data_IF_485493022709
#
_entry.id   IF_485493022709
#
_cell.length_a   1.000
_cell.length_b   1.000
_cell.length_c   1.000
_cell.angle_alpha   90.00
_cell.angle_beta   90.00
_cell.angle_gamma   90.00
#
_symmetry.space_group_name_H-M   'P 1'
#
loop_
_entity.id
_entity.type
_entity.pdbx_description
1 polymer ?
#
# COMPACT_ATOMS: atom_id res chain seq x y z
N UNK A 1 -24.01 21.05 -53.49
CA UNK A 1 -24.22 19.88 -52.86
C UNK A 1 -23.83 18.87 -52.39
N UNK A 2 -23.01 18.16 -53.09
CA UNK A 2 -22.78 16.98 -53.15
C UNK A 2 -21.40 17.28 -52.60
N UNK A 3 -20.24 18.12 -52.39
CA UNK A 3 -19.03 18.47 -51.82
C UNK A 3 -18.95 18.72 -50.45
N UNK A 4 -20.31 18.65 -49.99
CA UNK A 4 -20.53 19.56 -48.23
C UNK A 4 -20.97 18.22 -47.88
N UNK A 5 -21.58 17.14 -48.80
CA UNK A 5 -21.77 16.07 -47.99
C UNK A 5 -20.67 14.92 -47.51
N UNK A 6 -19.52 14.68 -48.69
CA UNK A 6 -18.01 14.32 -48.87
C UNK A 6 -17.43 14.87 -47.14
N UNK A 7 -17.40 15.78 -46.95
CA UNK A 7 -16.72 16.33 -45.77
C UNK A 7 -17.08 15.90 -44.44
N UNK A 8 -18.33 16.03 -44.16
CA UNK A 8 -19.02 15.40 -43.20
C UNK A 8 -18.20 13.76 -42.89
N UNK A 9 -18.53 13.24 -43.84
CA UNK A 9 -18.42 11.59 -43.65
C UNK A 9 -16.40 11.32 -43.51
N UNK A 10 -15.74 12.43 -43.64
CA UNK A 10 -14.45 11.79 -43.53
C UNK A 10 -13.83 12.57 -41.85
N UNK A 11 -14.84 13.05 -41.26
CA UNK A 11 -14.52 13.88 -39.55
C UNK A 11 -15.21 12.29 -38.99
N UNK A 12 -16.07 11.56 -38.76
CA UNK A 12 -16.44 10.59 -38.21
C UNK A 12 -15.91 9.22 -37.73
N UNK A 13 -15.14 8.92 -39.09
CA UNK A 13 -13.83 7.51 -38.72
C UNK A 13 -12.77 8.11 -37.66
N UNK A 14 -12.26 8.78 -37.42
CA UNK A 14 -11.30 9.47 -36.08
C UNK A 14 -11.59 9.36 -34.83
N UNK A 15 -12.77 8.54 -34.45
CA UNK A 15 -12.96 8.83 -33.26
C UNK A 15 -12.94 7.12 -32.33
N UNK A 16 -12.45 6.39 -32.92
CA UNK A 16 -12.53 4.98 -32.85
C UNK A 16 -11.45 4.09 -31.95
N UNK A 17 -10.60 5.17 -30.81
CA UNK A 17 -9.27 4.75 -30.32
C UNK A 17 -9.50 4.89 -28.69
N UNK A 18 -11.04 4.93 -27.97
CA UNK A 18 -10.41 5.85 -27.04
C UNK A 18 -10.35 4.96 -25.40
N UNK A 19 -11.25 3.56 -25.85
CA UNK A 19 -10.94 2.91 -24.36
C UNK A 19 -9.87 1.49 -24.16
N UNK A 20 -8.76 1.83 -24.29
CA UNK A 20 -8.14 1.06 -23.80
C UNK A 20 -6.98 1.47 -22.74
N UNK A 21 -7.57 1.63 -21.59
CA UNK A 21 -7.16 1.66 -20.53
C UNK A 21 -7.65 0.27 -19.59
N UNK A 22 -6.02 -0.43 -19.45
CA UNK A 22 -6.08 -1.40 -18.70
C UNK A 22 -6.17 -1.12 -17.46
N UNK A 23 -7.28 -2.11 -17.06
CA UNK A 23 -8.01 -1.82 -15.41
C UNK A 23 -7.25 -2.43 -14.96
N UNK A 24 -6.56 -2.23 -14.02
CA UNK A 24 -5.59 -2.68 -12.73
C UNK A 24 -6.82 -3.30 -11.86
N UNK A 25 -6.48 -4.50 -11.56
CA UNK A 25 -7.96 -5.34 -10.78
C UNK A 25 -7.29 -4.50 -9.17
N UNK A 26 -8.32 -4.29 -8.65
CA UNK A 26 -7.98 -3.48 -6.84
C UNK A 26 -7.45 -4.55 -6.36
N UNK A 27 -6.25 -4.38 -5.88
CA UNK A 27 -5.43 -4.74 -4.97
C UNK A 27 -6.33 -4.54 -3.42
N UNK A 28 -6.75 -6.61 -2.60
CA UNK A 28 -7.69 -6.26 -1.45
C UNK A 28 -6.68 -6.37 -0.50
N UNK A 29 -6.31 -5.48 0.06
CA UNK A 29 -5.66 -4.81 1.10
C UNK A 29 -6.31 -5.68 2.68
N UNK A 30 -5.69 -6.61 3.36
CA UNK A 30 -6.01 -7.23 4.48
C UNK A 30 -5.45 -6.46 5.75
N UNK A 31 -6.87 -5.99 6.44
CA UNK A 31 -6.77 -5.68 7.60
C UNK A 31 -5.72 -6.33 8.91
N UNK A 32 -5.53 -5.69 9.60
CA UNK A 32 -4.94 -7.00 11.45
C UNK A 32 -4.59 -5.66 12.29
N UNK A 33 -5.17 -6.14 13.10
CA UNK A 33 -5.67 -5.23 14.46
C UNK A 33 -3.60 -5.85 15.29
N UNK A 34 -3.11 -5.02 16.46
CA UNK A 34 -2.12 -5.76 16.78
C UNK A 34 -1.97 -6.60 17.74
N UNK A 35 -1.46 -7.19 17.58
CA UNK A 35 -1.47 -9.03 18.36
C UNK A 35 -2.25 -10.10 17.56
N UNK A 36 -3.01 -9.49 16.25
CA UNK A 36 -3.40 -10.16 15.46
C UNK A 36 -2.62 -10.97 14.38
N UNK A 37 -3.12 -12.75 14.55
CA UNK A 37 -1.85 -13.28 12.97
C UNK A 37 -3.05 -13.63 11.82
N UNK A 38 -2.47 -13.01 11.01
CA UNK A 38 -3.65 -13.96 9.46
C UNK A 38 -2.70 -14.63 8.80
N UNK A 39 -3.37 -15.71 8.20
CA UNK A 39 -2.18 -16.33 7.22
C UNK A 39 -2.52 -16.25 5.52
N UNK A 40 -1.46 -15.99 4.66
CA UNK A 40 -1.93 -15.60 3.37
C UNK A 40 -0.83 -16.61 2.75
N UNK A 41 -1.24 -17.50 1.84
CA UNK A 41 -0.48 -18.52 0.76
C UNK A 41 0.31 -19.54 1.56
N UNK A 42 0.26 -19.87 3.20
CA UNK A 42 1.22 -20.58 3.91
C UNK A 42 2.19 -19.62 4.75
N UNK A 43 2.03 -18.10 4.50
CA UNK A 43 3.08 -17.32 5.30
C UNK A 43 1.67 -16.80 6.56
N UNK A 44 2.61 -17.36 7.70
CA UNK A 44 1.46 -16.48 8.83
C UNK A 44 2.30 -15.16 8.95
N UNK A 45 1.46 -14.09 9.17
CA UNK A 45 1.91 -12.79 9.53
C UNK A 45 1.42 -12.27 11.09
N UNK A 46 2.46 -12.06 11.51
CA UNK A 46 1.74 -11.21 13.01
C UNK A 46 1.94 -9.63 13.50
N UNK A 47 1.11 -8.70 13.29
CA UNK A 47 1.18 -7.38 13.42
C UNK A 47 1.32 -7.07 14.90
N UNK A 48 2.93 -7.03 15.06
CA UNK A 48 3.18 -7.30 17.15
C UNK A 48 3.29 -5.56 17.78
N UNK A 49 3.55 -4.52 16.69
CA UNK A 49 3.90 -3.75 17.28
C UNK A 49 4.11 -2.10 16.44
N UNK A 50 3.61 -1.34 17.11
CA UNK A 50 4.08 -0.03 16.09
C UNK A 50 5.01 0.45 17.34
N UNK A 51 6.83 0.57 16.53
CA UNK A 51 7.64 0.74 17.81
C UNK A 51 8.12 2.39 17.53
N UNK A 52 7.38 2.95 16.27
CA UNK A 52 7.45 4.48 16.01
C UNK A 52 6.63 5.16 15.36
N UNK A 53 5.64 6.26 15.48
CA UNK A 53 5.02 6.80 14.60
C UNK A 53 5.10 8.20 15.09
N UNK A 54 6.04 8.91 14.41
CA UNK A 54 6.26 10.44 13.97
C UNK A 54 6.11 11.04 12.79
N UNK A 55 5.04 10.52 12.10
CA UNK A 55 4.39 10.89 10.77
C UNK A 55 4.00 12.18 10.98
N UNK A 56 4.08 12.99 9.95
CA UNK A 56 3.51 14.57 10.15
C UNK A 56 2.25 14.49 9.97
N UNK A 57 1.47 14.93 11.39
CA UNK A 57 -0.15 14.79 11.71
C UNK A 57 -0.81 15.87 10.32
N UNK A 58 -2.19 15.42 10.18
CA UNK A 58 -2.54 16.39 8.82
C UNK A 58 -3.10 17.31 9.71
N UNK A 59 -3.01 18.31 8.52
CA UNK A 59 -3.28 19.86 8.44
C UNK A 59 -2.34 20.54 9.53
N UNK A 60 -1.18 20.00 9.13
CA UNK A 60 -0.07 20.66 10.04
C UNK A 60 0.91 20.94 8.63
N UNK A 61 1.91 21.87 9.02
CA UNK A 61 3.13 22.03 8.85
C UNK A 61 4.34 21.81 9.13
N UNK A 62 4.77 20.51 8.86
CA UNK A 62 5.82 20.17 9.51
C UNK A 62 7.25 20.47 8.85
N UNK A 63 8.25 20.62 9.43
CA UNK A 63 9.90 20.97 8.85
C UNK A 63 9.97 19.57 8.05
N UNK A 64 9.96 18.69 8.98
CA UNK A 64 9.96 17.07 8.45
C UNK A 64 8.88 16.34 8.50
N UNK A 65 9.23 15.21 7.29
CA UNK A 65 8.29 14.48 7.25
C UNK A 65 7.09 13.68 7.71
N UNK A 66 8.54 13.46 8.94
CA UNK A 66 8.28 12.04 9.97
C UNK A 66 8.15 10.45 9.42
N UNK A 67 7.90 9.32 10.01
CA UNK A 67 7.46 7.85 9.26
C UNK A 67 6.89 7.23 10.83
N UNK A 68 6.22 5.92 10.29
CA UNK A 68 5.73 5.01 11.17
C UNK A 68 6.98 4.10 11.10
N UNK A 69 7.28 3.45 12.29
CA UNK A 69 7.97 1.95 12.12
C UNK A 69 6.98 0.68 12.70
N UNK A 70 6.77 -0.60 11.72
CA UNK A 70 5.92 -1.30 12.71
C UNK A 70 6.57 -2.53 12.42
N UNK A 71 6.84 -3.49 13.20
CA UNK A 71 7.12 -4.52 13.50
C UNK A 71 6.40 -5.39 13.25
N UNK A 72 6.58 -6.39 12.27
CA UNK A 72 5.97 -7.49 11.98
C UNK A 72 6.90 -8.91 12.19
N UNK A 73 5.95 -9.92 12.77
CA UNK A 73 6.72 -11.65 12.60
C UNK A 73 6.21 -12.03 11.48
N UNK A 74 7.00 -12.45 10.55
CA UNK A 74 6.61 -13.41 9.43
C UNK A 74 6.93 -15.28 10.07
N UNK A 75 5.81 -15.82 9.68
CA UNK A 75 6.55 -17.46 9.43
C UNK A 75 6.27 -17.87 9.28
N UNK A 76 7.31 -18.43 8.49
CA UNK A 76 7.45 -19.74 6.65
C UNK A 76 7.31 -20.95 7.64
N UNK A 77 7.01 -22.09 7.15
CA UNK A 77 7.55 -23.39 7.48
C UNK A 77 7.84 -23.92 9.06
N UNK A 78 7.76 -22.76 9.95
CA UNK A 78 7.71 -22.69 11.71
C UNK A 78 8.95 -22.29 11.95
N UNK A 79 9.48 -21.49 10.51
CA UNK A 79 11.13 -20.85 11.01
C UNK A 79 10.02 -18.96 11.29
N UNK A 80 9.71 -18.40 12.10
CA UNK A 80 9.76 -17.07 12.59
C UNK A 80 11.24 -16.21 12.02
N UNK A 81 11.09 -14.90 11.95
CA UNK A 81 11.79 -14.14 11.38
C UNK A 81 10.93 -12.12 11.83
N UNK A 82 11.55 -11.24 12.87
CA UNK A 82 10.57 -10.76 12.67
C UNK A 82 11.14 -9.45 11.66
N UNK A 83 10.22 -8.93 11.42
CA UNK A 83 10.75 -7.19 10.07
C UNK A 83 10.00 -5.54 10.85
N UNK A 84 11.45 -5.29 10.95
CA UNK A 84 10.44 -4.04 10.95
C UNK A 84 10.35 -2.92 9.42
N UNK A 85 9.36 -2.52 9.15
CA UNK A 85 9.18 -2.10 8.51
C UNK A 85 8.83 -0.50 8.49
N UNK A 86 9.22 0.39 7.57
CA UNK A 86 9.30 1.64 7.56
C UNK A 86 8.33 2.54 6.46
N UNK A 87 7.39 3.47 7.03
CA UNK A 87 6.19 4.10 6.55
C UNK A 87 6.62 5.62 6.56
N UNK A 88 6.77 6.05 5.65
CA UNK A 88 8.19 7.62 5.35
C UNK A 88 9.42 7.60 5.48
N UNK A 89 10.13 8.90 6.10
CA UNK A 89 11.26 8.63 5.64
C UNK A 89 12.26 7.76 5.97
N UNK A 90 13.63 7.41 5.45
CA UNK A 90 13.96 6.42 5.91
C UNK A 90 15.70 7.37 6.38
N UNK A 91 16.42 6.64 7.11
CA UNK A 91 17.20 6.86 7.85
C UNK A 91 18.75 5.85 6.38
N UNK A 92 19.83 6.46 6.57
CA UNK A 92 20.99 5.76 5.86
C UNK A 92 21.10 4.31 6.67
N UNK A 93 21.12 3.05 6.10
CA UNK A 93 21.08 1.76 6.25
C UNK A 93 19.82 0.91 6.75
N UNK A 94 18.60 1.88 6.47
CA UNK A 94 16.99 1.28 6.90
C UNK A 94 16.89 0.90 5.24
N UNK A 95 16.30 -0.16 5.33
CA UNK A 95 15.27 -0.72 4.42
C UNK A 95 13.98 0.17 3.63
N UNK A 96 13.82 0.13 2.35
CA UNK A 96 13.10 0.81 2.21
C UNK A 96 11.76 0.26 1.29
N UNK A 97 12.07 -1.30 1.38
CA UNK A 97 11.13 -1.95 0.92
C UNK A 97 9.75 -2.04 2.12
N UNK A 98 8.67 -1.93 1.99
CA UNK A 98 7.80 -2.66 2.75
C UNK A 98 7.35 -4.43 2.33
N UNK A 99 7.97 -4.66 1.92
CA UNK A 99 7.70 -6.29 1.11
C UNK A 99 8.03 -6.91 2.42
N UNK A 100 7.33 -7.72 3.72
CA UNK A 100 7.11 -8.73 3.92
C UNK A 100 7.90 -10.22 4.06
N UNK A 101 7.44 -10.61 2.72
CA UNK A 101 7.48 -12.05 1.80
C UNK A 101 7.40 -11.60 0.48
N UNK A 102 9.08 -12.78 0.04
CA UNK A 102 8.57 -11.94 -1.61
C UNK A 102 9.33 -14.18 -1.74
N UNK A 103 8.50 -14.55 -2.77
CA UNK A 103 9.21 -15.81 -3.26
C UNK A 103 8.40 -16.28 -4.47
N UNK A 104 8.89 -16.47 -6.08
CA UNK A 104 8.80 -17.16 -6.89
C UNK A 104 7.39 -16.26 -7.69
N UNK A 105 7.71 -14.79 -7.72
CA UNK A 105 7.14 -13.93 -8.01
C UNK A 105 5.85 -13.43 -7.38
N UNK A 106 5.35 -14.42 -6.07
CA UNK A 106 4.57 -13.71 -4.98
C UNK A 106 4.91 -12.69 -3.87
N UNK A 107 4.17 -11.85 -3.63
CA UNK A 107 4.72 -10.79 -2.43
C UNK A 107 3.73 -10.13 -1.77
N UNK A 108 3.90 -10.08 -0.86
CA UNK A 108 3.50 -9.67 0.50
C UNK A 108 4.26 -8.69 1.18
N UNK A 109 3.11 -7.31 0.90
CA UNK A 109 3.78 -6.13 1.21
C UNK A 109 2.73 -5.07 2.27
N UNK A 110 3.44 -4.15 3.51
CA UNK A 110 2.57 -3.22 4.19
C UNK A 110 2.23 -2.36 3.05
N UNK A 111 1.22 -2.08 3.26
CA UNK A 111 0.27 -0.86 2.34
C UNK A 111 0.25 0.66 3.04
N UNK A 112 0.02 0.05 4.53
CA UNK A 112 -0.75 1.42 5.61
C UNK A 112 -0.73 0.87 6.85
N UNK A 113 -0.81 1.91 8.06
CA UNK A 113 -0.68 2.13 8.82
C UNK A 113 -1.67 2.66 9.53
N UNK A 114 -2.90 2.59 9.73
CA UNK A 114 -3.92 3.49 10.48
C UNK A 114 -3.98 3.46 11.47
N UNK A 115 -4.40 4.66 12.19
CA UNK A 115 -4.71 5.58 11.76
C UNK A 115 -3.53 6.83 11.75
N UNK A 116 -3.59 7.45 10.58
CA UNK A 116 -2.89 8.30 10.20
C UNK A 116 -3.20 9.53 10.98
N UNK A 117 -2.14 9.91 11.79
CA UNK A 117 -2.19 11.35 12.72
C UNK A 117 -2.76 12.15 12.71
N UNK A 118 -3.91 12.80 13.50
CA UNK A 118 -4.39 13.67 12.99
C UNK A 118 -4.55 14.93 14.17
N UNK A 119 -4.19 16.28 14.15
CA UNK A 119 -3.70 16.91 15.09
C UNK A 119 -5.29 17.17 16.20
N UNK A 120 -5.35 17.05 17.50
CA UNK A 120 -6.65 17.64 18.24
C UNK A 120 -7.44 16.29 18.42
N UNK A 121 -6.89 15.18 17.56
CA UNK A 121 -8.21 14.00 18.28
C UNK A 121 -7.34 12.49 18.45
N UNK A 122 -8.26 12.07 18.94
CA UNK A 122 -7.92 11.10 19.80
C UNK A 122 -7.67 9.80 18.75
N UNK A 123 -6.20 8.99 19.61
CA UNK A 123 -5.92 8.40 18.73
C UNK A 123 -6.83 6.71 18.36
N UNK A 124 -7.34 6.51 17.43
CA UNK A 124 -7.98 5.03 17.50
C UNK A 124 -6.77 4.02 17.35
N UNK A 125 -7.04 2.85 17.90
CA UNK A 125 -6.13 1.68 17.69
C UNK A 125 -5.44 1.14 16.59
N UNK A 126 -4.16 0.86 16.69
CA UNK A 126 -3.34 0.74 15.15
C UNK A 126 -4.10 -0.19 14.66
N UNK A 127 -4.24 0.07 13.12
CA UNK A 127 -4.24 -1.38 11.91
C UNK A 127 -3.47 -1.37 11.29
N UNK A 128 -2.48 -2.52 10.57
CA UNK A 128 -2.10 -2.69 9.62
C UNK A 128 -2.91 -2.88 8.61
N UNK A 129 -2.73 -2.61 7.36
CA UNK A 129 -3.21 -3.14 6.13
C UNK A 129 -1.99 -4.16 5.27
N UNK A 130 -2.24 -4.95 5.17
CA UNK A 130 -1.23 -5.82 4.06
C UNK A 130 -1.71 -6.33 2.98
N UNK A 131 -0.92 -6.54 1.77
CA UNK A 131 -1.98 -6.93 0.45
C UNK A 131 -1.04 -7.95 -0.34
N UNK A 132 -1.12 -8.88 -0.43
CA UNK A 132 -0.99 -10.02 -1.58
C UNK A 132 -0.92 -9.47 -2.99
N UNK A 133 0.05 -9.56 -4.05
CA UNK A 133 0.40 -9.85 -5.05
C UNK A 133 0.94 -10.54 -6.26
N UNK A 134 0.93 -10.56 -7.06
CA UNK A 134 1.26 -11.91 -8.09
C UNK A 134 1.94 -11.42 -9.38
#
# INVERSE_FOLDING_TARGET
MKKLLLLSILFISLSTMAQNEKVETPKIAVKMEIGQTISLQGVSLTFIDVIEDSRCPKYTNCIWAGRAVVLVEVEVNGKKEQKKIYLGETRNNEPTSKTLYSKDGYFIEVVALNPYPEDGKEKAPYTLLVCESI
#
